data_IF_029263839657
#
_entry.id   IF_029263839657
#
_cell.length_a   1.000
_cell.length_b   1.000
_cell.length_c   1.000
_cell.angle_alpha   90.00
_cell.angle_beta   90.00
_cell.angle_gamma   90.00
#
_symmetry.space_group_name_H-M   'P 1'
#
loop_
_entity.id
_entity.type
_entity.pdbx_description
1 polymer ?
#
# COMPACT_ATOMS: atom_id res chain seq x y z
N UNK A 1 2.49 -21.15 -30.34
CA UNK A 1 1.35 -20.35 -29.55
C UNK A 1 2.50 -20.00 -28.00
N UNK A 2 2.37 -18.94 -27.40
CA UNK A 2 2.78 -18.49 -26.63
C UNK A 2 2.17 -18.96 -25.13
N UNK A 3 3.00 -19.86 -24.38
CA UNK A 3 2.44 -20.48 -23.13
C UNK A 3 2.37 -19.35 -21.92
N UNK A 4 1.20 -19.27 -21.40
CA UNK A 4 1.40 -18.41 -20.26
C UNK A 4 0.97 -19.44 -18.99
N UNK A 5 0.85 -18.96 -17.89
CA UNK A 5 1.27 -19.60 -16.41
C UNK A 5 0.36 -19.01 -15.86
N UNK A 6 -0.85 -17.87 -16.43
CA UNK A 6 -1.54 -16.88 -15.31
C UNK A 6 -2.36 -17.70 -14.58
N UNK A 7 -2.84 -18.56 -15.24
CA UNK A 7 -3.92 -19.44 -14.51
C UNK A 7 -3.37 -20.09 -13.49
N UNK A 8 -1.70 -20.44 -13.09
CA UNK A 8 -1.35 -21.32 -12.10
C UNK A 8 -1.23 -19.75 -10.89
N UNK A 9 -0.70 -19.18 -11.68
CA UNK A 9 -0.12 -17.69 -10.72
C UNK A 9 -1.22 -16.93 -9.88
N UNK A 10 -2.59 -16.92 -10.58
CA UNK A 10 -3.94 -16.60 -10.00
C UNK A 10 -4.06 -17.58 -9.04
N UNK A 11 -4.36 -18.81 -9.25
CA UNK A 11 -4.88 -20.23 -8.47
C UNK A 11 -4.21 -20.74 -7.25
N UNK A 12 -2.43 -20.00 -7.41
CA UNK A 12 -1.00 -20.07 -6.18
C UNK A 12 -2.03 -18.28 -5.09
N UNK A 13 -2.35 -17.30 -5.35
CA UNK A 13 -3.52 -16.39 -4.71
C UNK A 13 -4.47 -16.96 -4.40
N UNK A 14 -5.03 -17.96 -4.89
CA UNK A 14 -6.37 -18.13 -4.51
C UNK A 14 -7.56 -17.55 -5.23
N UNK A 15 -7.35 -17.37 -6.41
CA UNK A 15 -8.05 -15.98 -7.16
C UNK A 15 -9.11 -16.54 -7.86
N UNK A 16 -10.17 -16.00 -8.26
CA UNK A 16 -11.09 -16.51 -9.18
C UNK A 16 -10.60 -15.40 -10.50
N UNK A 17 -11.38 -15.86 -12.21
CA UNK A 17 -10.97 -15.40 -12.86
C UNK A 17 -11.30 -13.57 -13.03
N UNK A 18 -12.71 -13.39 -12.30
CA UNK A 18 -13.25 -12.03 -11.69
C UNK A 18 -12.36 -11.39 -10.66
N UNK A 19 -11.75 -12.24 -9.77
CA UNK A 19 -11.10 -10.99 -9.10
C UNK A 19 -9.54 -10.63 -9.88
N UNK A 20 -9.07 -11.72 -10.41
CA UNK A 20 -7.97 -11.52 -11.44
C UNK A 20 -8.27 -10.04 -12.43
N UNK A 21 -9.54 -10.32 -12.85
CA UNK A 21 -9.72 -9.13 -13.89
C UNK A 21 -9.88 -7.87 -13.64
N UNK A 22 -10.78 -7.58 -11.81
CA UNK A 22 -10.92 -6.53 -11.43
C UNK A 22 -9.13 -5.94 -10.77
N UNK A 23 -8.61 -7.00 -10.10
CA UNK A 23 -7.39 -6.44 -9.77
C UNK A 23 -6.18 -5.78 -10.98
N UNK A 24 -6.59 -6.08 -12.12
CA UNK A 24 -5.79 -5.52 -13.42
C UNK A 24 -6.31 -5.07 -14.08
N UNK A 25 -7.47 -4.48 -13.40
CA UNK A 25 -8.45 -3.29 -14.60
C UNK A 25 -9.01 -3.94 -15.58
N UNK A 26 -9.05 -5.09 -16.43
CA UNK A 26 -9.32 -5.58 -17.81
C UNK A 26 -10.94 -6.07 -17.30
N UNK A 27 -11.07 -6.84 -18.71
CA UNK A 27 -12.49 -8.15 -18.60
C UNK A 27 -12.18 -9.10 -18.43
N UNK A 28 -13.15 -9.76 -18.12
CA UNK A 28 -13.18 -11.43 -17.74
C UNK A 28 -12.77 -12.00 -19.12
N UNK A 29 -13.32 -11.83 -19.76
CA UNK A 29 -12.92 -12.26 -21.16
C UNK A 29 -11.66 -12.29 -21.62
N UNK A 30 -10.87 -10.48 -21.71
CA UNK A 30 -9.61 -10.98 -21.34
C UNK A 30 -8.46 -11.98 -20.71
N UNK A 31 -8.80 -12.25 -19.63
CA UNK A 31 -8.30 -13.18 -18.50
C UNK A 31 -8.31 -14.40 -19.08
N UNK A 32 -9.86 -14.80 -19.57
CA UNK A 32 -10.09 -15.91 -20.33
C UNK A 32 -9.42 -16.47 -21.76
N UNK A 33 -8.98 -15.03 -22.08
CA UNK A 33 -8.43 -15.04 -23.65
C UNK A 33 -6.86 -15.52 -23.28
N UNK A 34 -6.24 -14.94 -22.46
CA UNK A 34 -5.07 -14.92 -21.79
C UNK A 34 -4.27 -16.01 -21.78
N UNK A 35 -5.26 -17.18 -20.62
CA UNK A 35 -5.32 -18.35 -19.96
C UNK A 35 -5.44 -19.44 -20.78
N UNK A 36 -6.20 -19.06 -22.09
CA UNK A 36 -6.39 -19.98 -23.11
C UNK A 36 -5.23 -19.91 -24.13
N UNK A 37 -4.36 -18.94 -23.99
CA UNK A 37 -3.38 -19.06 -24.85
C UNK A 37 -3.28 -17.78 -25.87
N UNK A 38 -4.05 -17.05 -25.77
CA UNK A 38 -4.33 -15.81 -26.80
C UNK A 38 -3.34 -14.74 -26.41
N UNK A 39 -2.55 -14.22 -27.62
CA UNK A 39 -1.48 -13.48 -26.74
C UNK A 39 -2.61 -11.88 -26.88
N UNK A 40 -1.77 -11.22 -26.40
CA UNK A 40 -2.61 -9.82 -25.90
C UNK A 40 -1.50 -8.64 -25.87
N UNK A 41 -2.20 -7.31 -25.69
CA UNK A 41 -0.67 -5.99 -25.57
C UNK A 41 -0.29 -6.14 -24.32
N UNK A 42 1.40 -5.55 -24.63
CA UNK A 42 1.88 -5.26 -23.49
C UNK A 42 0.99 -4.31 -22.73
N UNK A 43 1.00 -3.85 -22.71
CA UNK A 43 -0.09 -2.67 -21.71
C UNK A 43 -0.98 -3.54 -20.67
N UNK A 44 -1.73 -5.07 -21.63
CA UNK A 44 -2.35 -5.75 -20.41
C UNK A 44 -1.68 -6.77 -20.24
N UNK A 45 -0.57 -7.18 -20.66
CA UNK A 45 0.69 -8.07 -19.99
C UNK A 45 1.19 -7.41 -18.61
N UNK A 46 1.52 -5.72 -18.54
CA UNK A 46 1.44 -5.45 -17.44
C UNK A 46 1.02 -5.10 -16.80
N UNK A 47 -0.73 -4.92 -16.96
CA UNK A 47 -2.09 -4.48 -16.04
C UNK A 47 -1.75 -6.06 -14.81
N UNK A 48 -1.72 -6.89 -15.94
CA UNK A 48 -1.54 -8.23 -15.16
C UNK A 48 -1.14 -8.81 -14.47
N UNK A 49 0.33 -8.47 -14.71
CA UNK A 49 1.66 -8.78 -13.93
C UNK A 49 1.87 -8.08 -12.44
N UNK A 50 1.32 -6.95 -12.99
CA UNK A 50 0.82 -5.90 -11.83
C UNK A 50 0.09 -6.26 -10.90
N UNK A 51 -1.10 -6.66 -10.80
CA UNK A 51 -2.06 -7.43 -10.40
C UNK A 51 -1.60 -8.46 -10.07
N UNK A 52 -0.52 -9.36 -10.48
CA UNK A 52 -0.16 -10.60 -9.82
C UNK A 52 1.09 -10.55 -9.16
N UNK A 53 1.69 -9.58 -9.16
CA UNK A 53 2.88 -8.80 -8.37
C UNK A 53 3.82 -9.82 -8.89
N UNK A 54 4.48 -9.73 -10.07
CA UNK A 54 5.45 -10.31 -10.50
C UNK A 54 5.99 -9.48 -11.73
N UNK A 55 7.17 -10.32 -12.30
CA UNK A 55 7.54 -9.17 -13.53
C UNK A 55 6.62 -10.25 -14.75
N UNK A 56 6.70 -9.43 -15.71
CA UNK A 56 6.08 -9.27 -16.93
C UNK A 56 6.71 -10.70 -17.53
N UNK A 57 7.92 -11.53 -17.82
CA UNK A 57 8.20 -12.52 -18.27
C UNK A 57 8.19 -13.47 -17.10
N UNK A 58 7.42 -13.65 -15.72
CA UNK A 58 7.35 -14.68 -14.96
C UNK A 58 5.87 -14.60 -15.60
N UNK A 59 4.46 -14.10 -15.99
CA UNK A 59 3.48 -14.31 -17.21
C UNK A 59 3.56 -15.68 -17.64
N UNK A 60 4.83 -16.16 -18.66
CA UNK A 60 5.16 -17.03 -19.40
C UNK A 60 5.88 -18.37 -19.13
N UNK A 61 5.69 -19.43 -19.47
CA UNK A 61 5.86 -20.57 -19.36
C UNK A 61 7.13 -20.90 -20.45
N UNK A 62 6.58 -20.33 -21.84
CA UNK A 62 7.68 -20.46 -22.89
C UNK A 62 7.40 -19.00 -23.84
N UNK A 63 8.87 -18.97 -24.33
CA UNK A 63 8.19 -17.68 -25.46
C UNK A 63 8.49 -18.17 -26.97
N UNK A 64 7.61 -18.63 -27.60
CA UNK A 64 8.44 -19.27 -28.82
C UNK A 64 9.56 -18.56 -30.15
N UNK A 65 9.23 -17.18 -29.62
CA UNK A 65 10.26 -15.98 -30.64
C UNK A 65 11.20 -15.30 -30.00
N UNK A 66 12.11 -15.68 -30.10
CA UNK A 66 13.70 -15.18 -29.50
C UNK A 66 13.42 -13.54 -29.73
N UNK A 67 13.08 -12.75 -30.39
CA UNK A 67 13.08 -11.28 -30.43
C UNK A 67 11.67 -11.48 -29.18
N UNK A 68 10.79 -11.57 -29.40
CA UNK A 68 9.86 -11.04 -27.99
C UNK A 68 9.92 -11.69 -27.16
N UNK A 69 11.15 -12.55 -27.02
CA UNK A 69 11.73 -12.86 -25.19
C UNK A 69 12.43 -11.84 -25.13
N UNK A 70 13.39 -11.11 -25.44
CA UNK A 70 14.38 -10.37 -25.46
C UNK A 70 13.20 -8.92 -24.87
N UNK A 71 12.27 -8.69 -25.56
CA UNK A 71 11.64 -7.41 -25.34
C UNK A 71 10.75 -7.86 -24.24
N UNK A 72 10.16 -8.90 -24.07
CA UNK A 72 9.41 -8.84 -22.56
C UNK A 72 10.63 -9.09 -21.48
N UNK A 73 11.68 -9.34 -21.64
CA UNK A 73 12.99 -9.57 -20.33
C UNK A 73 13.25 -7.89 -20.23
N UNK A 74 13.43 -7.24 -21.15
CA UNK A 74 13.52 -6.08 -21.05
C UNK A 74 12.63 -5.14 -20.23
N UNK A 75 11.23 -5.55 -20.93
CA UNK A 75 10.29 -4.82 -20.38
C UNK A 75 9.72 -5.22 -18.94
N UNK A 76 10.73 -6.30 -18.32
CA UNK A 76 10.21 -7.11 -16.90
C UNK A 76 11.06 -5.90 -16.27
N UNK A 77 13.19 -6.18 -16.90
CA UNK A 77 13.73 -5.02 -16.04
C UNK A 77 13.55 -3.66 -15.73
N UNK A 78 12.42 -3.31 -16.78
CA UNK A 78 12.75 -1.88 -16.67
C UNK A 78 11.19 -1.67 -15.45
N UNK A 79 10.18 -2.63 -15.95
CA UNK A 79 9.23 -2.48 -14.50
C UNK A 79 9.72 -2.98 -13.12
N UNK A 80 10.42 -3.43 -12.91
CA UNK A 80 11.28 -3.44 -11.67
C UNK A 80 12.15 -2.51 -11.62
N UNK A 81 12.66 -2.17 -12.21
CA UNK A 81 13.16 -0.37 -12.07
C UNK A 81 12.55 0.36 -11.67
N UNK A 82 11.33 0.68 -12.40
CA UNK A 82 10.08 1.54 -12.00
C UNK A 82 10.05 1.36 -10.90
N UNK A 83 9.53 0.18 -10.33
CA UNK A 83 8.81 -0.80 -9.57
C UNK A 83 9.73 0.11 -7.90
N UNK A 84 10.97 -0.13 -7.88
CA UNK A 84 12.12 0.32 -6.65
C UNK A 84 12.43 1.99 -7.51
N UNK A 85 12.23 2.47 -7.73
CA UNK A 85 12.14 4.01 -7.73
C UNK A 85 10.86 4.56 -7.24
N UNK A 86 9.55 3.71 -7.68
CA UNK A 86 8.48 4.20 -7.10
C UNK A 86 7.97 4.29 -5.47
N UNK A 87 8.98 3.16 -5.09
CA UNK A 87 8.81 2.97 -3.50
C UNK A 87 9.98 3.31 -2.85
N UNK A 88 11.08 3.68 -3.30
CA UNK A 88 12.12 4.90 -3.12
C UNK A 88 11.33 6.26 -2.97
N UNK A 89 11.21 6.70 -3.60
CA UNK A 89 9.86 7.75 -3.58
C UNK A 89 9.09 7.85 -2.61
N UNK A 90 8.02 7.05 -2.97
CA UNK A 90 6.81 6.77 -2.00
C UNK A 90 7.31 7.01 -0.71
N UNK A 91 8.28 6.25 0.15
CA UNK A 91 9.00 6.21 1.03
C UNK A 91 9.55 7.39 1.39
N UNK A 92 10.57 8.44 1.01
CA UNK A 92 10.97 9.36 1.42
C UNK A 92 9.94 10.65 1.30
N UNK A 93 8.89 10.36 0.56
CA UNK A 93 7.57 11.51 0.50
C UNK A 93 7.00 11.07 2.36
N UNK A 94 6.88 9.72 1.73
CA UNK A 94 5.86 9.46 3.37
C UNK A 94 6.65 10.43 4.58
N UNK A 95 7.98 10.00 4.69
CA UNK A 95 8.74 10.03 5.95
C UNK A 95 8.72 11.68 6.15
N UNK A 96 9.34 12.43 4.84
CA UNK A 96 9.12 13.88 4.64
C UNK A 96 7.69 14.57 5.25
N UNK A 97 6.75 14.28 5.00
CA UNK A 97 5.48 14.25 5.45
C UNK A 97 5.25 14.28 7.17
N UNK A 98 5.91 13.03 7.87
CA UNK A 98 5.38 12.75 8.71
C UNK A 98 6.07 13.80 9.89
N UNK A 99 7.54 14.09 9.16
CA UNK A 99 8.55 14.75 9.93
C UNK A 99 8.09 16.28 9.92
N UNK A 100 7.38 16.60 9.00
CA UNK A 100 6.88 18.35 8.84
C UNK A 100 5.23 18.19 9.80
N UNK A 101 4.80 17.28 9.56
CA UNK A 101 3.83 16.98 10.95
C UNK A 101 4.74 17.28 12.49
N UNK A 102 5.40 16.07 12.78
CA UNK A 102 5.43 16.22 13.91
C UNK A 102 6.53 17.90 14.08
N UNK A 103 6.71 18.56 13.25
CA UNK A 103 7.75 19.63 13.31
C UNK A 103 6.59 20.82 13.72
N UNK A 104 5.44 20.69 13.12
CA UNK A 104 4.30 21.69 12.85
C UNK A 104 3.71 21.26 14.27
N UNK A 105 3.53 20.05 14.82
CA UNK A 105 3.29 19.66 16.48
C UNK A 105 3.77 20.46 17.40
N UNK A 106 5.25 20.04 16.97
CA UNK A 106 5.91 20.80 17.69
C UNK A 106 6.41 22.00 18.42
N UNK A 107 5.77 22.38 17.75
CA UNK A 107 5.92 24.20 17.65
C UNK A 107 4.81 24.82 18.01
N UNK A 108 3.32 24.05 17.70
CA UNK A 108 2.13 24.61 18.57
C UNK A 108 2.23 24.16 19.83
N UNK A 109 2.78 22.73 19.73
CA UNK A 109 2.47 21.79 21.29
C UNK A 109 3.22 23.05 22.48
N UNK A 110 4.68 23.97 22.15
CA UNK A 110 5.25 24.89 23.08
C UNK A 110 4.19 26.03 23.22
N UNK A 111 3.43 26.58 21.99
CA UNK A 111 2.22 27.73 22.30
C UNK A 111 1.54 27.46 23.25
N UNK A 112 0.73 26.05 22.88
CA UNK A 112 0.07 25.57 23.74
C UNK A 112 -0.06 25.71 25.15
N UNK A 113 1.32 25.73 25.75
CA UNK A 113 1.53 25.26 26.95
C UNK A 113 1.29 27.02 27.78
N UNK A 114 1.92 27.96 26.89
CA UNK A 114 2.24 29.32 27.12
C UNK A 114 0.26 29.74 27.22
N UNK A 115 -0.49 29.42 26.30
CA UNK A 115 -1.81 29.56 26.46
C UNK A 115 -2.70 29.22 27.40
N UNK A 116 -2.30 28.15 27.92
CA UNK A 116 -3.26 27.69 28.53
C UNK A 116 -3.03 27.90 30.04
N UNK A 117 -2.55 28.59 30.35
CA UNK A 117 -2.03 29.28 31.50
C UNK A 117 -3.38 30.27 32.06
N UNK A 118 -4.36 30.55 31.09
CA UNK A 118 -5.82 31.40 31.69
C UNK A 118 -7.22 30.72 30.78
N UNK A 119 -6.79 29.04 30.66
CA UNK A 119 -8.02 28.25 29.57
C UNK A 119 -7.83 26.59 30.27
N UNK A 120 -8.92 26.04 30.01
CA UNK A 120 -9.04 24.51 30.63
C UNK A 120 -7.94 23.97 29.58
N UNK A 121 -6.94 23.20 30.25
CA UNK A 121 -5.73 22.40 29.39
C UNK A 121 -6.35 21.15 28.95
N UNK A 122 -7.67 20.95 29.05
CA UNK A 122 -8.17 19.57 28.18
C UNK A 122 -8.73 20.40 27.47
N UNK A 123 -9.32 21.12 27.22
CA UNK A 123 -9.79 21.77 25.84
C UNK A 123 -8.87 21.98 24.79
N UNK A 124 -7.64 22.35 24.97
CA UNK A 124 -6.17 22.79 24.55
C UNK A 124 -5.66 21.23 23.78
N UNK A 125 -5.63 20.31 24.55
CA UNK A 125 -5.38 18.98 24.55
C UNK A 125 -6.46 18.21 23.22
N UNK A 126 -7.69 18.45 23.44
CA UNK A 126 -8.19 18.15 22.26
C UNK A 126 -8.79 18.89 20.93
N UNK A 127 -7.92 19.72 21.13
CA UNK A 127 -7.64 20.65 19.68
C UNK A 127 -6.73 20.46 19.13
N UNK A 128 -5.09 20.00 20.28
CA UNK A 128 -4.53 19.36 19.32
C UNK A 128 -4.71 18.45 18.94
N UNK A 129 -5.11 17.14 19.44
CA UNK A 129 -5.06 16.22 18.75
C UNK A 129 -6.38 15.98 17.33
N UNK A 130 -7.22 16.82 17.42
CA UNK A 130 -8.34 17.04 16.73
C UNK A 130 -7.37 17.49 15.32
N UNK A 131 -6.80 18.88 15.76
CA UNK A 131 -6.09 19.15 14.17
C UNK A 131 -4.47 18.04 13.80
N UNK A 132 -4.13 17.15 14.77
CA UNK A 132 -3.01 16.03 14.35
C UNK A 132 -4.00 14.60 13.28
N UNK A 133 -5.30 14.99 13.54
CA UNK A 133 -6.41 14.24 12.72
C UNK A 133 -6.61 14.50 11.54
N UNK A 134 -6.50 15.60 11.84
CA UNK A 134 -6.95 16.45 10.52
C UNK A 134 -5.36 16.10 9.43
N UNK A 135 -4.43 16.86 9.95
CA UNK A 135 -3.21 16.65 9.05
C UNK A 135 -2.56 15.51 8.83
N UNK A 136 -3.10 14.54 9.23
CA UNK A 136 -3.26 12.87 8.89
C UNK A 136 -4.00 12.70 7.76
N UNK A 137 -5.05 13.24 7.88
CA UNK A 137 -5.96 13.03 7.01
C UNK A 137 -5.82 13.69 5.43
N UNK A 138 -5.22 14.98 5.83
CA UNK A 138 -5.04 15.72 4.32
C UNK A 138 -3.41 15.33 3.52
N UNK A 139 -2.85 14.74 4.70
CA UNK A 139 -1.33 13.81 4.45
C UNK A 139 -1.66 12.62 3.40
N UNK A 140 -2.88 11.87 4.12
CA UNK A 140 -3.08 10.40 3.24
C UNK A 140 -4.34 11.02 2.06
N UNK A 141 -4.62 11.97 1.42
CA UNK A 141 -5.39 12.62 0.31
C UNK A 141 -4.19 12.70 -0.50
N UNK A 142 -3.51 13.54 0.07
CA UNK A 142 -2.33 13.94 -0.99
C UNK A 142 -1.40 12.58 -1.34
N UNK A 143 -1.03 11.85 -0.31
CA UNK A 143 -0.03 10.65 -0.82
C UNK A 143 -1.03 10.09 -1.45
N UNK A 144 -2.24 9.65 -1.30
CA UNK A 144 -3.61 8.64 -1.86
C UNK A 144 -3.56 8.67 -3.32
N UNK A 145 -3.92 10.63 -3.96
CA UNK A 145 -4.50 10.98 -4.27
C UNK A 145 -3.22 11.16 -5.63
N UNK A 146 -2.32 13.11 -5.40
CA UNK A 146 -1.77 13.15 -6.15
C UNK A 146 -0.79 12.73 -6.40
N UNK A 147 0.10 11.80 -5.59
CA UNK A 147 1.47 11.35 -5.60
C UNK A 147 1.21 10.03 -5.79
N UNK A 148 0.44 9.28 -6.36
CA UNK A 148 -0.25 8.19 -6.70
C UNK A 148 -0.28 8.27 -8.33
N UNK A 149 -1.13 9.68 -8.39
CA UNK A 149 -1.53 10.05 -10.27
C UNK A 149 0.21 10.27 -10.58
N UNK A 150 0.78 11.26 -10.01
CA UNK A 150 2.40 11.70 -10.75
C UNK A 150 3.22 10.42 -10.40
N UNK A 151 2.98 9.19 -9.63
CA UNK A 151 4.07 8.43 -9.61
C UNK A 151 3.54 7.40 -11.20
N UNK A 152 2.26 7.52 -11.13
CA UNK A 152 1.58 6.52 -12.48
C UNK A 152 1.96 7.28 -13.42
N UNK A 153 1.97 8.64 -14.04
CA UNK A 153 2.67 9.43 -15.06
C UNK A 153 3.78 8.98 -15.56
N UNK A 154 4.70 8.95 -14.58
CA UNK A 154 6.22 8.63 -14.18
C UNK A 154 6.79 7.59 -14.67
N UNK A 155 5.62 6.43 -13.93
CA UNK A 155 6.21 4.95 -13.52
C UNK A 155 4.97 4.02 -14.71
N UNK A 156 5.05 4.28 -16.21
CA UNK A 156 3.76 3.57 -16.25
C UNK A 156 3.48 2.20 -16.90
N UNK A 157 4.72 1.80 -16.56
CA UNK A 157 4.55 0.17 -16.63
C UNK A 157 4.24 -0.34 -14.81
N UNK A 158 4.41 0.59 -13.77
CA UNK A 158 3.74 0.22 -12.64
C UNK A 158 2.23 0.80 -12.83
N UNK A 159 1.46 0.86 -13.23
CA UNK A 159 0.42 1.66 -13.20
C UNK A 159 -0.07 0.50 -12.46
N UNK A 160 -1.38 0.90 -11.59
CA UNK A 160 -2.36 -0.03 -11.01
C UNK A 160 -2.02 -1.06 -9.63
N UNK A 161 -0.43 -0.70 -9.73
CA UNK A 161 0.26 -1.54 -8.58
C UNK A 161 -0.11 -0.90 -7.36
N UNK A 162 -1.28 -1.56 -6.26
CA UNK A 162 -1.36 -1.44 -4.82
C UNK A 162 -0.18 -1.71 -4.74
N UNK A 163 0.61 -0.66 -3.86
CA UNK A 163 1.61 -1.53 -3.18
C UNK A 163 1.74 -1.60 -1.82
N UNK A 164 0.62 -1.30 -1.19
CA UNK A 164 -0.14 -1.44 -0.55
C UNK A 164 -1.28 -2.93 -0.42
N UNK A 165 -0.45 -4.17 -0.84
CA UNK A 165 -1.03 -5.07 -0.63
C UNK A 165 -1.44 -5.25 1.05
N UNK A 166 -2.60 -5.27 1.13
CA UNK A 166 -3.29 -5.56 2.71
C UNK A 166 -2.82 -6.49 3.46
N UNK A 167 -1.58 -6.45 4.08
CA UNK A 167 -0.79 -7.66 4.67
C UNK A 167 -1.92 -8.10 5.38
N UNK A 168 -1.75 -9.26 4.94
CA UNK A 168 -2.95 -10.58 5.61
C UNK A 168 -4.47 -10.00 5.83
N UNK A 169 -5.35 -10.48 5.31
CA UNK A 169 -6.82 -10.24 6.23
C UNK A 169 -7.01 -11.43 6.99
N UNK A 170 -6.54 -11.17 8.63
CA UNK A 170 -6.49 -11.71 9.54
C UNK A 170 -7.60 -12.63 9.36
N UNK A 171 -7.53 -13.79 8.97
CA UNK A 171 -8.76 -14.85 8.52
C UNK A 171 -10.13 -14.31 9.92
N UNK A 172 -9.51 -15.07 10.90
CA UNK A 172 -10.03 -14.19 12.39
C UNK A 172 -9.42 -13.30 13.49
N UNK A 173 -10.18 -13.17 14.12
CA UNK A 173 -9.91 -12.11 15.70
C UNK A 173 -8.64 -13.01 16.46
N UNK A 174 -8.78 -14.14 16.62
CA UNK A 174 -7.74 -14.98 17.04
C UNK A 174 -6.07 -14.91 16.48
N UNK A 175 -6.08 -15.13 15.24
CA UNK A 175 -4.79 -14.81 14.24
C UNK A 175 -3.76 -13.71 14.84
N UNK A 176 -5.03 -12.28 15.10
CA UNK A 176 -4.44 -10.75 15.25
C UNK A 176 -3.98 -11.14 16.62
N UNK A 177 -4.61 -11.64 17.34
CA UNK A 177 -4.15 -11.50 18.93
C UNK A 177 -2.74 -12.58 19.24
N UNK A 178 -2.31 -13.75 18.84
CA UNK A 178 -1.87 -14.53 18.15
C UNK A 178 -0.12 -14.19 18.30
N UNK A 179 -0.31 -12.75 16.87
CA UNK A 179 0.66 -12.15 16.64
C UNK A 179 1.33 -10.76 17.54
N UNK A 180 0.13 -10.12 18.27
CA UNK A 180 -0.03 -8.90 18.65
C UNK A 180 0.06 -9.30 19.99
N UNK A 181 0.13 -10.16 21.05
CA UNK A 181 -0.20 -10.68 22.27
C UNK A 181 1.01 -9.65 23.19
N UNK A 182 2.17 -9.74 23.11
CA UNK A 182 3.06 -8.48 23.12
C UNK A 182 2.52 -6.96 23.39
N UNK A 183 1.53 -6.64 22.90
CA UNK A 183 0.75 -5.36 22.68
C UNK A 183 0.14 -5.49 24.37
N UNK A 184 -0.83 -6.73 24.87
CA UNK A 184 -1.35 -6.82 25.66
C UNK A 184 -0.95 -6.08 26.64
N UNK A 185 0.13 -6.39 26.81
CA UNK A 185 0.92 -6.04 28.32
C UNK A 185 1.02 -4.60 28.45
N UNK A 186 1.42 -3.84 27.73
CA UNK A 186 1.47 -1.97 27.90
C UNK A 186 0.31 -1.42 27.97
N UNK A 187 -0.67 -1.88 27.77
CA UNK A 187 -1.99 -1.40 27.37
C UNK A 187 -2.49 -1.93 29.04
N UNK A 188 -2.45 -3.24 29.31
CA UNK A 188 -2.43 -3.87 30.83
C UNK A 188 -2.05 -2.97 31.63
N UNK A 189 -0.94 -3.11 31.41
CA UNK A 189 0.01 -2.10 32.62
C UNK A 189 -0.29 -0.47 33.00
N UNK A 190 -1.04 -0.09 31.49
CA UNK A 190 -1.30 0.89 31.62
C UNK A 190 -2.70 1.73 31.77
N UNK A 191 -3.29 0.70 31.76
CA UNK A 191 -4.98 0.62 32.41
C UNK A 191 -4.83 0.53 33.66
N UNK A 192 -4.13 -0.13 34.69
CA UNK A 192 -3.88 -0.47 36.43
C UNK A 192 -2.99 1.02 36.91
N UNK A 193 -2.29 1.30 35.86
CA UNK A 193 -1.71 2.59 36.10
C UNK A 193 -2.67 3.85 36.60
N UNK A 194 -3.53 3.96 35.20
CA UNK A 194 -4.57 4.71 35.05
C UNK A 194 -5.63 4.54 36.25
N UNK A 195 -6.09 3.57 36.39
CA UNK A 195 -7.07 3.22 37.65
C UNK A 195 -6.45 3.34 38.90
N UNK A 196 -5.31 3.30 39.30
CA UNK A 196 -4.86 3.43 40.58
C UNK A 196 -4.09 5.33 40.28
N UNK A 197 -4.46 5.89 39.29
CA UNK A 197 -4.32 7.15 39.50
C UNK A 197 -4.99 8.25 39.92
N UNK A 198 -6.49 7.24 39.02
CA UNK A 198 -7.82 8.10 40.17
C UNK A 198 -8.77 7.73 41.40
N UNK A 199 -7.89 6.66 41.98
CA UNK A 199 -8.33 6.11 42.87
C UNK A 199 -7.65 6.83 44.33
N UNK A 200 -6.14 7.69 43.84
CA UNK A 200 -5.55 8.19 44.63
C UNK A 200 -5.90 9.73 44.20
N UNK A 201 -6.76 9.84 43.94
CA UNK A 201 -7.37 11.89 43.40
C UNK A 201 -8.32 11.28 44.50
#
# INVERSE_FOLDING_TARGET
MNKYRVAELRKKRGWTQEVLAEKANITVRTIQRIENGTDVSLDTLASISNALLVPVSELFESIEEEAKEVEIMDMSKEQLIQLKYRKTITVSITLLVIAAILLVMSILGVEINELASGYNITLSWLAWVSLLLLLIGLANYYLGVKLNEMLDQKYPLTKGIKLKEKKERFENFWQFFSIYWWMIFPIFGFITWFISFFNNL
#
